data_IF_838843017403
#
_entry.id   IF_838843017403
#
_cell.length_a   1.000
_cell.length_b   1.000
_cell.length_c   1.000
_cell.angle_alpha   90.00
_cell.angle_beta   90.00
_cell.angle_gamma   90.00
#
_symmetry.space_group_name_H-M   'P 1'
#
loop_
_entity.id
_entity.type
_entity.pdbx_description
1 polymer ?
#
# COMPACT_ATOMS: atom_id res chain seq x y z
N UNK A 1 10.14 -51.41 -43.51
CA UNK A 1 10.21 -49.71 -43.68
C UNK A 1 8.94 -48.55 -42.87
N UNK A 2 7.97 -49.33 -42.43
CA UNK A 2 7.07 -48.47 -41.67
C UNK A 2 7.10 -47.99 -40.50
N UNK A 3 8.67 -48.24 -40.01
CA UNK A 3 8.88 -48.33 -38.23
C UNK A 3 9.05 -46.69 -38.66
N UNK A 4 9.91 -45.90 -39.70
CA UNK A 4 10.65 -44.68 -39.59
C UNK A 4 9.42 -43.82 -39.63
N UNK A 5 7.84 -44.12 -39.91
CA UNK A 5 7.56 -42.35 -40.68
C UNK A 5 6.59 -42.46 -38.83
N UNK A 6 6.52 -43.66 -38.43
CA UNK A 6 5.81 -43.49 -37.13
C UNK A 6 6.74 -43.14 -36.30
N UNK A 7 8.02 -43.29 -35.86
CA UNK A 7 8.65 -42.34 -35.45
C UNK A 7 8.98 -40.94 -35.30
N UNK A 8 8.79 -40.51 -36.75
CA UNK A 8 8.93 -39.01 -36.97
C UNK A 8 7.75 -38.19 -36.83
N UNK A 9 6.63 -39.05 -36.62
CA UNK A 9 5.40 -38.55 -36.34
C UNK A 9 5.03 -38.24 -34.68
N UNK A 10 5.45 -38.83 -34.21
CA UNK A 10 5.29 -39.34 -32.34
C UNK A 10 6.09 -37.85 -32.44
N UNK A 11 7.76 -38.02 -32.34
CA UNK A 11 8.43 -36.47 -32.19
C UNK A 11 7.76 -34.84 -32.73
N UNK A 12 7.31 -35.35 -34.15
CA UNK A 12 6.60 -34.07 -34.46
C UNK A 12 5.51 -33.65 -33.04
N UNK A 13 4.80 -34.63 -32.69
CA UNK A 13 3.80 -34.27 -32.33
C UNK A 13 3.86 -33.29 -30.59
N UNK A 14 5.21 -34.61 -30.52
CA UNK A 14 6.06 -34.47 -28.62
C UNK A 14 6.73 -32.79 -28.93
N UNK A 15 6.92 -32.58 -29.94
CA UNK A 15 7.66 -31.04 -30.26
C UNK A 15 6.40 -29.99 -30.28
N UNK A 16 5.50 -30.34 -30.95
CA UNK A 16 4.26 -29.41 -30.80
C UNK A 16 3.56 -29.21 -29.71
N UNK A 17 4.14 -30.10 -28.84
CA UNK A 17 3.07 -30.27 -27.02
C UNK A 17 3.99 -29.10 -26.43
N UNK A 18 5.47 -29.34 -26.60
CA UNK A 18 6.48 -28.41 -25.78
C UNK A 18 6.15 -27.10 -26.41
N UNK A 19 6.08 -26.60 -27.47
CA UNK A 19 5.95 -25.37 -28.12
C UNK A 19 4.69 -25.08 -27.32
N UNK A 20 3.36 -25.62 -27.64
CA UNK A 20 2.05 -24.92 -26.76
C UNK A 20 2.41 -25.13 -25.87
N UNK A 21 2.79 -25.98 -24.93
CA UNK A 21 2.87 -25.70 -23.43
C UNK A 21 3.92 -24.51 -23.06
N UNK A 22 5.02 -24.17 -23.89
CA UNK A 22 5.82 -22.91 -23.85
C UNK A 22 5.55 -22.15 -23.42
N UNK A 23 4.26 -21.87 -25.09
CA UNK A 23 3.99 -20.32 -25.30
C UNK A 23 2.87 -20.42 -24.30
N UNK A 24 1.86 -21.28 -23.41
CA UNK A 24 0.84 -21.16 -22.61
C UNK A 24 1.44 -20.58 -21.58
N UNK A 25 2.42 -21.07 -20.80
CA UNK A 25 3.52 -20.40 -19.75
C UNK A 25 3.62 -19.32 -20.18
N UNK A 26 4.30 -18.98 -21.02
CA UNK A 26 4.55 -17.25 -21.25
C UNK A 26 3.16 -16.61 -20.94
N UNK A 27 2.21 -16.96 -21.42
CA UNK A 27 1.30 -15.64 -21.47
C UNK A 27 1.01 -15.46 -19.75
N UNK A 28 0.85 -16.63 -18.96
CA UNK A 28 0.53 -16.80 -17.61
C UNK A 28 1.45 -15.91 -17.28
N UNK A 29 2.94 -15.98 -16.99
CA UNK A 29 3.86 -15.15 -16.67
C UNK A 29 3.53 -14.14 -16.96
N UNK A 30 2.88 -13.01 -17.99
CA UNK A 30 2.90 -11.42 -18.27
C UNK A 30 1.49 -11.04 -17.86
N UNK A 31 0.65 -11.70 -17.33
CA UNK A 31 -0.62 -11.31 -16.63
C UNK A 31 -0.58 -11.14 -15.29
N UNK A 32 0.93 -11.23 -14.46
CA UNK A 32 1.74 -11.03 -12.99
C UNK A 32 1.84 -9.48 -12.54
N UNK A 33 2.26 -8.97 -13.33
CA UNK A 33 2.79 -7.58 -13.30
C UNK A 33 2.43 -6.47 -13.37
N UNK A 34 1.80 -5.59 -12.78
CA UNK A 34 1.59 -4.11 -13.37
C UNK A 34 0.55 -3.59 -12.51
N UNK A 35 -0.62 -3.68 -11.85
CA UNK A 35 -1.78 -2.81 -11.40
C UNK A 35 -1.47 -1.97 -9.97
N UNK A 36 -0.68 -2.51 -8.79
CA UNK A 36 -0.75 -1.81 -7.95
C UNK A 36 -0.34 -0.51 -7.74
N UNK A 37 0.26 0.15 -8.45
CA UNK A 37 0.79 1.59 -8.74
C UNK A 37 -0.48 2.51 -9.31
N UNK A 38 -1.00 1.89 -9.92
CA UNK A 38 -2.01 2.47 -10.65
C UNK A 38 -3.44 2.66 -9.69
N UNK A 39 -3.61 1.15 -8.89
CA UNK A 39 -4.30 1.52 -8.11
C UNK A 39 -4.59 2.21 -7.00
N UNK A 40 -3.31 2.56 -6.07
CA UNK A 40 -2.78 2.86 -5.40
C UNK A 40 -3.00 5.22 -5.97
N UNK A 41 -3.01 4.97 -6.89
CA UNK A 41 -3.05 6.10 -7.33
C UNK A 41 -4.25 6.65 -7.60
N UNK A 42 -5.26 5.94 -8.16
CA UNK A 42 -6.37 6.30 -7.98
C UNK A 42 -7.33 6.20 -7.02
N UNK A 43 -7.04 5.57 -5.90
CA UNK A 43 -7.47 5.51 -4.46
C UNK A 43 -6.76 7.20 -3.69
N UNK A 44 -5.86 7.32 -4.01
CA UNK A 44 -5.25 8.78 -3.74
C UNK A 44 -5.96 9.76 -4.14
N UNK A 45 -6.12 9.61 -5.21
CA UNK A 45 -6.89 10.59 -6.50
C UNK A 45 -8.21 11.01 -5.93
N UNK A 46 -9.12 9.87 -5.83
CA UNK A 46 -10.28 9.19 -5.13
C UNK A 46 -10.47 10.70 -3.63
N UNK A 47 -9.49 9.94 -2.97
CA UNK A 47 -9.28 10.57 -2.26
C UNK A 47 -9.16 11.82 -1.73
N UNK A 48 -8.25 12.66 -2.64
CA UNK A 48 -7.96 14.30 -2.52
C UNK A 48 -9.61 14.99 -3.19
N UNK A 49 -9.83 14.13 -4.09
CA UNK A 49 -11.14 15.08 -4.66
C UNK A 49 -12.52 14.62 -3.60
N UNK A 50 -12.49 14.27 -2.72
CA UNK A 50 -13.37 14.31 -1.88
C UNK A 50 -13.38 15.30 -0.32
N UNK A 51 -12.08 15.43 -0.28
CA UNK A 51 -11.53 16.57 1.04
C UNK A 51 -11.58 17.36 0.64
N UNK A 52 -12.42 18.08 1.29
CA UNK A 52 -12.03 19.72 1.53
C UNK A 52 -11.16 19.80 1.83
N UNK A 53 -11.04 22.08 2.02
CA UNK A 53 -9.84 22.72 1.76
C UNK A 53 -9.35 22.49 3.04
N UNK A 54 -9.88 22.57 4.31
CA UNK A 54 -9.06 22.48 5.64
C UNK A 54 -8.41 21.15 5.78
N UNK A 55 -9.43 20.01 5.26
CA UNK A 55 -8.55 18.84 5.18
C UNK A 55 -7.35 18.65 4.09
N UNK A 56 -7.32 19.50 3.05
CA UNK A 56 -5.86 19.57 2.58
C UNK A 56 -4.98 20.03 3.32
N UNK A 57 -5.19 21.23 3.75
CA UNK A 57 -4.40 21.61 4.82
C UNK A 57 -3.87 21.45 6.08
N UNK A 58 -5.02 20.46 6.95
CA UNK A 58 -4.74 19.88 7.40
C UNK A 58 -3.66 18.13 7.19
N UNK A 59 -3.87 18.14 6.54
CA UNK A 59 -2.57 16.52 5.81
C UNK A 59 -1.60 17.47 5.43
N UNK A 60 -1.56 18.24 5.04
CA UNK A 60 0.22 19.39 4.95
C UNK A 60 0.83 19.94 5.79
N UNK A 61 0.24 19.57 7.30
CA UNK A 61 0.55 20.07 8.45
C UNK A 61 1.27 19.08 9.36
N UNK A 62 2.50 19.26 9.73
CA UNK A 62 3.46 18.57 11.11
C UNK A 62 3.34 19.15 11.91
N UNK A 63 2.75 18.93 13.07
CA UNK A 63 2.77 19.44 14.87
C UNK A 63 3.63 18.82 15.45
N UNK A 64 4.53 19.44 16.46
CA UNK A 64 5.31 18.58 17.78
C UNK A 64 4.12 18.25 18.54
N UNK A 65 4.14 17.11 19.46
CA UNK A 65 2.51 16.81 20.05
C UNK A 65 3.30 17.93 21.29
N UNK A 66 3.89 18.77 21.59
CA UNK A 66 4.21 19.43 22.75
C UNK A 66 3.19 20.59 22.81
N UNK A 67 3.02 20.78 21.50
CA UNK A 67 1.50 21.83 20.39
C UNK A 67 0.42 21.86 20.15
N UNK A 68 -0.05 20.34 21.09
CA UNK A 68 -1.53 20.29 21.14
C UNK A 68 -1.62 20.79 22.83
N UNK A 69 -3.04 21.44 22.60
CA UNK A 69 -3.30 21.90 23.33
C UNK A 69 -4.56 20.56 24.13
N UNK A 70 -5.42 20.06 23.28
CA UNK A 70 -5.52 18.45 23.16
C UNK A 70 -5.69 17.55 22.27
N UNK A 71 -5.53 16.24 22.48
CA UNK A 71 -5.61 15.27 21.27
C UNK A 71 -6.71 15.34 20.42
N UNK A 72 -7.91 16.07 20.48
CA UNK A 72 -8.70 16.37 19.94
C UNK A 72 -8.43 17.14 19.19
N UNK A 73 -7.52 17.70 18.56
CA UNK A 73 -7.06 18.77 17.86
C UNK A 73 -6.38 18.01 17.09
N UNK A 74 -6.25 16.80 16.93
CA UNK A 74 -5.58 15.93 15.72
C UNK A 74 -7.23 15.64 14.78
N UNK A 75 -8.08 15.42 15.45
CA UNK A 75 -9.11 15.19 14.54
C UNK A 75 -9.50 16.83 14.07
N UNK A 76 -9.82 18.12 14.65
CA UNK A 76 -10.52 18.88 14.78
C UNK A 76 -9.65 19.82 13.49
N UNK A 77 -8.51 19.27 13.64
CA UNK A 77 -7.40 20.55 12.48
C UNK A 77 -7.19 19.14 11.38
N UNK A 78 -7.49 18.10 11.35
CA UNK A 78 -7.10 17.01 10.12
C UNK A 78 -5.92 17.11 10.25
N UNK A 79 -5.09 16.93 11.13
CA UNK A 79 -3.35 16.98 11.37
C UNK A 79 -2.96 15.57 10.40
N UNK A 80 -2.11 15.95 9.36
CA UNK A 80 -1.40 14.97 8.70
C UNK A 80 -0.45 14.27 9.27
N UNK A 81 0.42 14.93 10.10
CA UNK A 81 1.51 13.90 11.01
C UNK A 81 1.65 14.59 12.75
N UNK A 82 1.82 13.71 13.10
CA UNK A 82 2.58 14.60 14.99
C UNK A 82 4.08 14.08 14.73
N UNK A 83 4.74 14.98 15.19
CA UNK A 83 5.91 14.74 15.63
C UNK A 83 6.84 14.79 17.00
N UNK A 84 7.52 13.69 17.64
CA UNK A 84 8.00 13.97 18.55
C UNK A 84 9.54 14.42 18.15
N UNK A 85 9.88 15.53 18.77
CA UNK A 85 10.91 16.50 18.61
C UNK A 85 11.75 16.04 19.46
N UNK A 86 13.36 16.33 19.47
CA UNK A 86 14.73 16.15 20.52
C UNK A 86 14.00 16.58 22.24
N UNK A 87 14.18 15.35 22.78
CA UNK A 87 12.83 15.27 24.19
C UNK A 87 11.81 15.48 24.47
N UNK A 88 10.89 15.44 23.69
CA UNK A 88 9.37 15.10 23.69
C UNK A 88 9.65 13.65 23.43
N UNK A 89 9.28 13.21 24.63
CA UNK A 89 8.50 11.84 25.07
C UNK A 89 7.35 11.88 25.90
N UNK A 90 6.67 10.54 25.92
CA UNK A 90 5.54 10.23 26.36
C UNK A 90 5.89 10.54 28.47
N UNK A 91 5.19 10.60 29.09
CA UNK A 91 5.16 10.22 30.18
C UNK A 91 6.06 9.59 30.88
N UNK A 92 5.15 8.08 30.22
CA UNK A 92 5.92 7.60 30.40
C UNK A 92 6.90 6.61 29.02
N UNK A 93 8.33 6.82 29.33
CA UNK A 93 8.94 6.60 28.82
C UNK A 93 9.81 5.37 28.18
N UNK A 94 9.11 4.63 28.33
CA UNK A 94 8.81 3.04 27.65
C UNK A 94 8.78 2.57 26.15
N UNK A 95 8.76 1.57 25.77
CA UNK A 95 8.23 1.13 24.60
C UNK A 95 6.86 1.13 24.43
N UNK A 96 6.25 0.86 25.69
CA UNK A 96 5.06 1.12 25.73
C UNK A 96 4.12 1.89 25.82
N UNK A 97 4.86 2.73 26.98
CA UNK A 97 3.86 4.27 26.24
C UNK A 97 4.24 5.03 25.26
N UNK A 98 5.32 4.72 24.58
CA UNK A 98 5.46 5.13 23.01
C UNK A 98 4.18 4.62 22.29
N UNK A 99 3.77 3.35 22.26
CA UNK A 99 2.77 2.10 21.37
C UNK A 99 1.53 3.20 22.00
N UNK A 100 1.25 2.91 23.19
CA UNK A 100 0.09 3.92 23.42
C UNK A 100 -0.22 5.00 23.31
N UNK A 101 0.61 6.47 23.18
CA UNK A 101 0.72 7.49 23.03
C UNK A 101 0.16 7.14 21.33
N UNK A 102 0.85 6.54 20.35
CA UNK A 102 1.12 6.44 19.07
C UNK A 102 -0.57 6.32 18.54
N UNK A 103 -1.06 5.23 19.60
CA UNK A 103 -2.48 4.33 19.50
C UNK A 103 -3.57 5.56 19.86
N UNK A 104 -3.15 6.23 21.19
CA UNK A 104 -4.32 7.60 21.22
C UNK A 104 -4.52 8.57 20.37
N UNK A 105 -3.47 9.04 19.54
CA UNK A 105 -3.35 9.90 18.81
C UNK A 105 -3.79 9.40 17.16
N UNK A 106 -3.68 7.99 16.71
CA UNK A 106 -4.19 7.25 16.02
C UNK A 106 -5.66 7.24 15.63
N UNK A 107 -6.18 7.33 17.49
CA UNK A 107 -7.50 6.63 17.13
C UNK A 107 -8.53 7.91 17.08
N UNK A 108 -7.55 9.02 17.39
CA UNK A 108 -8.25 10.54 17.00
C UNK A 108 -8.04 10.50 15.49
N UNK A 109 -7.00 10.33 14.69
CA UNK A 109 -7.29 10.51 13.53
C UNK A 109 -8.17 9.48 12.91
N UNK A 110 -8.48 8.23 13.48
CA UNK A 110 -9.46 7.66 13.00
C UNK A 110 -10.68 8.26 13.23
N UNK A 111 -10.78 9.10 14.01
CA UNK A 111 -12.54 9.66 13.96
C UNK A 111 -13.36 10.57 13.49
N UNK A 112 -11.70 10.66 12.35
CA UNK A 112 -12.46 11.84 11.26
C UNK A 112 -13.04 11.07 9.79
N UNK A 113 -13.42 11.28 8.90
CA UNK A 113 -14.07 10.55 7.68
C UNK A 113 -13.47 10.41 6.89
#
# INVERSE_FOLDING_TARGET
>A
MNRGIQRTGRLYIDAANKRLTNTLILILFISGCGNSDQEKHNFVQDLVQQMTLDEKVGQMTQVDKRMLDSEKDIADYFLGSILSGGGSVPDDNTPRGWINMVNSYQKQALSTR
#
